data_IF_861250503307
#
_entry.id   IF_861250503307
#
_cell.length_a   1.000
_cell.length_b   1.000
_cell.length_c   1.000
_cell.angle_alpha   90.00
_cell.angle_beta   90.00
_cell.angle_gamma   90.00
#
_symmetry.space_group_name_H-M   'P 1'
#
loop_
_entity.id
_entity.type
_entity.pdbx_description
1 polymer ?
#
# COMPACT_ATOMS: atom_id res chain seq x y z
N UNK A 1 -48.19 -26.14 36.59
CA UNK A 1 -47.20 -25.60 38.25
C UNK A 1 -46.19 -24.43 37.55
N UNK A 2 -46.47 -23.18 36.70
CA UNK A 2 -46.61 -22.12 37.57
C UNK A 2 -45.41 -21.77 38.49
N UNK A 3 -45.34 -20.10 37.47
CA UNK A 3 -44.94 -19.43 38.32
C UNK A 3 -43.53 -18.69 37.60
N UNK A 4 -43.17 -17.48 37.43
CA UNK A 4 -43.28 -16.46 36.57
C UNK A 4 -42.36 -15.40 36.51
N UNK A 5 -42.39 -14.89 35.50
CA UNK A 5 -41.13 -13.69 34.98
C UNK A 5 -40.98 -12.81 35.49
N UNK A 6 -39.87 -12.45 35.79
CA UNK A 6 -39.27 -10.53 36.25
C UNK A 6 -40.11 -9.82 35.30
N UNK A 7 -40.67 -8.91 35.43
CA UNK A 7 -41.01 -8.09 34.61
C UNK A 7 -40.59 -6.77 35.22
N UNK A 8 -39.75 -5.82 34.36
CA UNK A 8 -39.46 -4.61 34.74
C UNK A 8 -40.53 -3.21 33.47
N UNK A 9 -41.77 -3.28 34.07
CA UNK A 9 -42.35 -2.23 33.26
C UNK A 9 -41.38 -1.05 34.81
N UNK A 10 -41.75 0.42 33.71
CA UNK A 10 -40.60 2.02 33.76
C UNK A 10 -40.74 2.55 32.76
N UNK A 11 -42.31 3.28 32.71
CA UNK A 11 -42.64 4.45 31.31
C UNK A 11 -41.42 5.42 31.33
N UNK A 12 -41.36 5.93 29.93
CA UNK A 12 -41.51 7.19 29.19
C UNK A 12 -41.84 7.41 28.06
N UNK A 13 -43.06 8.06 28.25
CA UNK A 13 -43.54 8.75 26.97
C UNK A 13 -42.85 10.02 27.06
N UNK A 14 -42.40 9.94 26.43
CA UNK A 14 -41.97 11.78 26.19
C UNK A 14 -41.59 12.20 24.76
N UNK A 15 -42.27 12.89 24.07
CA UNK A 15 -41.84 13.66 22.62
C UNK A 15 -41.29 12.78 21.91
N UNK A 16 -42.06 12.78 20.52
CA UNK A 16 -42.37 14.03 20.07
C UNK A 16 -41.39 14.84 18.79
N UNK A 17 -42.51 14.15 17.26
CA UNK A 17 -41.48 15.10 16.45
C UNK A 17 -40.13 14.49 15.64
N UNK A 18 -40.26 13.42 15.02
CA UNK A 18 -38.61 13.13 13.87
C UNK A 18 -39.63 12.84 12.43
N UNK A 19 -40.85 13.11 12.15
CA UNK A 19 -41.53 13.07 10.76
C UNK A 19 -41.49 14.23 10.07
N UNK A 20 -40.29 14.75 9.83
CA UNK A 20 -40.09 15.26 8.63
C UNK A 20 -38.67 15.28 7.89
N UNK A 21 -38.42 14.22 7.04
CA UNK A 21 -37.08 13.91 6.89
C UNK A 21 -36.74 13.33 5.21
N UNK A 22 -38.22 12.84 4.31
CA UNK A 22 -38.02 12.35 3.21
C UNK A 22 -39.40 13.64 2.09
N UNK A 23 -38.61 14.45 1.76
CA UNK A 23 -38.78 14.90 0.61
C UNK A 23 -37.48 15.54 -0.47
N UNK A 24 -36.31 15.37 -0.31
CA UNK A 24 -35.22 16.08 -1.08
C UNK A 24 -35.62 16.18 -3.18
N UNK A 25 -37.04 17.38 -2.85
CA UNK A 25 -37.11 17.54 -4.14
C UNK A 25 -36.06 17.04 -5.59
N UNK A 26 -36.58 16.69 -6.33
CA UNK A 26 -35.96 15.68 -7.59
C UNK A 26 -34.36 17.28 -7.69
N UNK A 27 -35.44 18.54 -7.71
CA UNK A 27 -34.54 20.05 -8.19
C UNK A 27 -33.14 20.06 -6.67
N UNK A 28 -33.10 20.08 -5.62
CA UNK A 28 -32.20 19.56 -4.88
C UNK A 28 -31.25 18.56 -4.91
N UNK A 29 -31.26 17.36 -5.38
CA UNK A 29 -30.73 16.10 -5.82
C UNK A 29 -30.05 16.66 -7.42
N UNK A 30 -30.35 17.25 -8.36
CA UNK A 30 -30.30 18.06 -9.41
C UNK A 30 -29.32 19.10 -9.16
N UNK A 31 -29.42 20.13 -7.91
CA UNK A 31 -28.08 21.42 -7.41
C UNK A 31 -27.55 20.40 -7.25
N UNK A 32 -27.28 19.64 -5.82
CA UNK A 32 -26.28 19.11 -5.71
C UNK A 32 -25.24 18.57 -6.74
N UNK A 33 -26.06 17.62 -7.56
CA UNK A 33 -25.25 16.94 -8.80
C UNK A 33 -24.50 18.04 -9.48
N UNK A 34 -25.10 19.35 -9.80
CA UNK A 34 -24.81 19.86 -10.64
C UNK A 34 -23.46 20.54 -9.93
N UNK A 35 -23.32 21.35 -8.65
CA UNK A 35 -22.28 21.88 -8.20
C UNK A 35 -21.13 20.43 -8.10
N UNK A 36 -21.26 19.26 -7.24
CA UNK A 36 -20.23 18.10 -7.56
C UNK A 36 -19.71 18.47 -8.79
N UNK A 37 -20.68 18.08 -9.74
CA UNK A 37 -19.81 18.10 -11.19
C UNK A 37 -18.93 19.04 -11.90
N UNK A 38 -19.48 20.35 -11.18
CA UNK A 38 -18.59 21.87 -11.27
C UNK A 38 -17.50 21.10 -10.26
N UNK A 39 -17.25 21.19 -9.09
CA UNK A 39 -16.41 21.08 -8.67
C UNK A 39 -15.21 19.51 -9.21
N UNK A 40 -15.87 18.84 -9.97
CA UNK A 40 -14.98 17.58 -10.25
C UNK A 40 -14.44 18.48 -11.52
N UNK A 41 -15.04 18.91 -12.39
CA UNK A 41 -14.50 20.56 -13.19
C UNK A 41 -13.54 21.14 -13.42
N UNK A 42 -13.81 21.99 -12.42
CA UNK A 42 -12.71 22.75 -11.81
C UNK A 42 -11.19 21.85 -11.82
N UNK A 43 -10.95 21.01 -10.42
CA UNK A 43 -9.93 20.07 -10.41
C UNK A 43 -9.72 19.49 -11.51
N UNK A 44 -10.17 19.30 -12.91
CA UNK A 44 -9.72 18.59 -13.96
C UNK A 44 -8.96 19.69 -14.75
N UNK A 45 -9.59 20.38 -15.14
CA UNK A 45 -9.51 21.64 -16.12
C UNK A 45 -7.96 22.51 -14.74
N UNK A 46 -7.65 22.40 -14.16
CA UNK A 46 -7.01 23.40 -12.91
C UNK A 46 -6.85 24.59 -13.09
N UNK A 47 -8.08 24.65 -13.12
CA UNK A 47 -8.57 26.07 -12.50
C UNK A 47 -8.57 26.47 -10.80
N UNK A 48 -8.34 27.41 -10.65
CA UNK A 48 -8.14 28.33 -9.24
C UNK A 48 -9.22 27.82 -8.23
N UNK A 49 -8.82 26.62 -7.09
CA UNK A 49 -9.57 27.39 -6.29
C UNK A 49 -9.54 27.70 -5.19
N UNK A 50 -10.29 27.80 -4.03
CA UNK A 50 -10.60 29.24 -2.84
C UNK A 50 -9.33 28.48 -2.45
N UNK A 51 -8.24 29.38 -1.96
CA UNK A 51 -6.94 29.24 -0.97
C UNK A 51 -7.09 28.69 0.33
N UNK A 52 -8.22 29.31 0.88
CA UNK A 52 -8.06 28.45 2.41
C UNK A 52 -8.84 26.68 2.06
N UNK A 53 -9.30 26.46 1.19
CA UNK A 53 -10.13 25.01 1.30
C UNK A 53 -9.01 24.15 0.65
N UNK A 54 -7.73 24.83 -0.22
CA UNK A 54 -6.60 24.02 -0.36
C UNK A 54 -6.12 23.90 0.50
N UNK A 55 -5.74 25.11 1.12
CA UNK A 55 -4.69 25.36 2.76
C UNK A 55 -5.23 24.00 3.86
N UNK A 56 -6.84 23.96 4.00
CA UNK A 56 -7.13 23.64 4.67
C UNK A 56 -7.07 21.78 4.84
N UNK A 57 -6.88 21.31 3.65
CA UNK A 57 -6.04 20.08 3.15
C UNK A 57 -5.11 19.03 2.97
N UNK A 58 -3.94 20.52 3.76
CA UNK A 58 -2.90 19.77 3.34
C UNK A 58 -2.24 18.88 4.61
N UNK A 59 -2.60 18.83 5.21
CA UNK A 59 -2.65 17.82 6.08
C UNK A 59 -2.67 16.45 5.63
N UNK A 60 -4.41 16.33 4.65
CA UNK A 60 -5.00 15.22 4.25
C UNK A 60 -4.05 14.88 2.73
N UNK A 61 -3.73 15.83 2.65
CA UNK A 61 -2.85 15.46 1.07
C UNK A 61 -1.57 15.22 0.97
N UNK A 62 -0.78 15.29 2.17
CA UNK A 62 0.70 14.60 2.48
C UNK A 62 0.69 13.48 3.37
N UNK A 63 -0.56 13.13 3.94
CA UNK A 63 -1.49 11.77 4.52
C UNK A 63 -1.44 10.62 2.85
N UNK A 64 -2.31 11.57 2.01
CA UNK A 64 -2.30 10.92 0.83
C UNK A 64 -0.91 10.43 0.06
N UNK A 65 -0.10 11.48 0.41
CA UNK A 65 1.15 11.52 -0.63
C UNK A 65 2.15 10.10 -0.12
N UNK A 66 1.77 10.21 1.23
CA UNK A 66 2.16 9.13 2.01
C UNK A 66 2.00 7.62 1.49
N UNK A 67 0.50 7.48 1.78
CA UNK A 67 -0.29 6.43 1.17
C UNK A 67 0.37 6.19 -0.28
N UNK A 68 0.63 6.82 -1.07
CA UNK A 68 0.98 6.91 -2.77
C UNK A 68 2.24 5.80 -2.58
N UNK A 69 2.86 6.69 -1.76
CA UNK A 69 4.65 6.54 -1.23
C UNK A 69 4.63 5.00 -1.16
N UNK A 70 3.59 3.84 -0.12
CA UNK A 70 3.46 3.00 0.09
C UNK A 70 3.53 1.79 -0.91
N UNK A 71 2.15 2.42 -1.73
CA UNK A 71 2.01 1.61 -2.62
C UNK A 71 2.78 1.52 -3.92
N UNK A 72 3.45 2.65 -4.40
CA UNK A 72 4.32 2.80 -5.50
C UNK A 72 5.46 1.80 -4.86
N UNK A 73 6.33 1.93 -3.36
CA UNK A 73 7.64 1.19 -3.40
C UNK A 73 7.41 -0.26 -2.62
N UNK A 74 6.22 -0.90 -2.33
CA UNK A 74 6.04 -2.00 -2.73
C UNK A 74 5.65 -3.06 -3.97
N UNK A 75 5.16 -2.08 -5.12
CA UNK A 75 5.15 -2.57 -6.36
C UNK A 75 6.26 -2.57 -6.96
N UNK A 76 7.17 -1.81 -6.46
CA UNK A 76 8.52 -1.81 -7.12
C UNK A 76 9.74 -2.36 -6.27
N UNK A 77 9.17 -2.88 -5.05
CA UNK A 77 10.05 -4.15 -4.51
C UNK A 77 9.78 -4.96 -4.92
N UNK A 78 8.26 -5.33 -5.00
CA UNK A 78 7.98 -6.91 -5.95
C UNK A 78 9.15 -7.43 -7.13
N UNK A 79 9.20 -5.88 -8.19
CA UNK A 79 9.78 -6.40 -9.65
C UNK A 79 11.08 -6.50 -9.01
N UNK A 80 11.97 -5.75 -7.57
CA UNK A 80 13.02 -6.18 -7.34
C UNK A 80 13.25 -7.35 -7.22
N UNK A 81 12.50 -8.09 -5.91
CA UNK A 81 12.46 -9.12 -5.78
C UNK A 81 12.19 -10.47 -7.07
N UNK A 82 11.81 -10.28 -7.88
CA UNK A 82 11.13 -10.71 -8.93
C UNK A 82 12.90 -11.05 -9.87
N UNK A 83 12.99 -9.79 -9.79
CA UNK A 83 14.08 -9.68 -11.02
C UNK A 83 15.41 -10.33 -10.29
N UNK A 84 15.40 -10.29 -9.05
CA UNK A 84 16.87 -10.95 -8.13
C UNK A 84 16.91 -12.28 -7.99
N UNK A 85 15.40 -12.67 -8.23
CA UNK A 85 14.79 -14.76 -8.04
C UNK A 85 15.24 -15.14 -9.64
N UNK A 86 15.12 -14.24 -10.67
CA UNK A 86 15.34 -14.57 -11.73
C UNK A 86 16.78 -14.93 -12.12
N UNK A 87 17.55 -13.44 -11.52
CA UNK A 87 18.83 -13.53 -12.04
C UNK A 87 19.61 -14.56 -11.47
N UNK A 88 18.94 -14.72 -9.66
CA UNK A 88 19.99 -15.88 -8.63
C UNK A 88 19.64 -17.16 -9.39
N UNK A 89 18.63 -17.74 -10.16
CA UNK A 89 18.22 -18.66 -10.59
C UNK A 89 18.88 -19.33 -11.76
N UNK A 90 18.91 -18.32 -12.33
CA UNK A 90 19.79 -18.19 -13.52
C UNK A 90 21.64 -18.23 -13.36
N UNK A 91 21.96 -17.34 -12.96
CA UNK A 91 23.10 -17.73 -12.81
C UNK A 91 24.03 -19.30 -11.64
N UNK A 92 23.28 -19.65 -10.91
CA UNK A 92 23.32 -20.99 -10.25
C UNK A 92 22.97 -21.90 -11.11
N UNK A 93 21.71 -21.93 -12.08
CA UNK A 93 21.62 -23.14 -13.55
C UNK A 93 23.17 -23.02 -14.34
N UNK A 94 23.96 -21.89 -15.08
CA UNK A 94 24.51 -21.15 -15.47
C UNK A 94 25.94 -22.06 -14.84
N UNK A 95 26.41 -21.83 -13.62
CA UNK A 95 27.50 -21.98 -12.77
C UNK A 95 27.70 -23.65 -12.42
N UNK A 96 26.35 -23.88 -12.43
CA UNK A 96 26.12 -26.06 -11.58
C UNK A 96 26.42 -26.31 -13.25
N UNK A 97 25.99 -25.82 -14.55
CA UNK A 97 26.33 -26.42 -15.83
C UNK A 97 27.93 -26.93 -16.20
N UNK A 98 28.40 -25.20 -15.76
CA UNK A 98 29.97 -25.40 -15.75
C UNK A 98 30.07 -26.27 -14.61
N UNK A 99 30.26 -26.28 -13.58
CA UNK A 99 30.47 -27.45 -12.75
C UNK A 99 30.52 -28.71 -13.44
N UNK A 100 29.19 -29.16 -13.93
CA UNK A 100 28.96 -30.72 -14.13
C UNK A 100 29.74 -30.76 -15.67
N UNK A 101 30.41 -30.08 -16.57
CA UNK A 101 31.07 -30.02 -17.30
C UNK A 101 32.42 -30.18 -17.25
N UNK A 102 33.06 -29.17 -16.30
CA UNK A 102 33.94 -29.32 -15.62
C UNK A 102 33.91 -31.20 -14.66
N UNK A 103 33.35 -31.83 -14.22
CA UNK A 103 33.83 -32.71 -13.50
C UNK A 103 33.37 -33.77 -14.87
N UNK A 104 32.55 -33.89 -15.61
CA UNK A 104 32.71 -34.69 -16.79
C UNK A 104 34.53 -34.51 -17.76
N UNK A 105 34.95 -33.23 -17.50
CA UNK A 105 36.41 -33.35 -18.79
C UNK A 105 37.51 -34.01 -17.47
N UNK A 106 37.45 -33.83 -15.91
CA UNK A 106 38.06 -34.61 -15.18
C UNK A 106 38.43 -35.99 -15.17
N UNK A 107 37.03 -36.66 -15.09
CA UNK A 107 36.74 -38.18 -15.43
C UNK A 107 37.93 -38.47 -16.26
N UNK A 108 38.15 -38.15 -17.58
CA UNK A 108 39.13 -37.84 -18.69
C UNK A 108 40.42 -37.61 -18.52
N UNK A 109 40.84 -36.95 -18.09
CA UNK A 109 42.22 -36.04 -17.77
C UNK A 109 42.95 -36.67 -16.66
N UNK A 110 43.87 -37.74 -16.44
CA UNK A 110 44.67 -38.37 -15.48
C UNK A 110 45.50 -37.17 -14.53
N UNK A 111 46.01 -36.01 -15.55
CA UNK A 111 46.95 -34.82 -15.49
C UNK A 111 46.72 -34.07 -14.08
N UNK A 112 47.31 -33.32 -13.91
CA UNK A 112 47.44 -32.21 -12.68
C UNK A 112 46.24 -31.87 -13.37
N UNK A 113 45.69 -30.94 -14.14
CA UNK A 113 44.81 -30.54 -15.02
C UNK A 113 43.58 -30.63 -14.51
N UNK A 114 43.20 -32.32 -14.93
CA UNK A 114 42.42 -32.68 -14.13
C UNK A 114 41.58 -33.13 -12.67
N UNK A 115 42.29 -32.98 -11.80
CA UNK A 115 42.43 -32.65 -10.55
C UNK A 115 42.14 -31.74 -10.27
N UNK A 116 42.42 -30.82 -10.66
CA UNK A 116 42.38 -29.29 -10.78
C UNK A 116 40.37 -28.51 -11.19
N UNK A 117 40.75 -29.37 -12.55
CA UNK A 117 39.22 -29.39 -12.82
C UNK A 117 38.00 -29.95 -11.99
N UNK A 118 38.37 -31.12 -11.47
CA UNK A 118 37.41 -31.77 -10.43
C UNK A 118 36.92 -31.00 -9.50
N UNK A 119 38.23 -30.39 -8.95
CA UNK A 119 38.40 -29.44 -7.86
C UNK A 119 37.36 -28.33 -7.99
N UNK A 120 37.65 -27.48 -8.91
CA UNK A 120 36.65 -26.18 -9.03
C UNK A 120 35.31 -26.53 -9.58
N UNK A 121 35.19 -27.83 -10.24
CA UNK A 121 33.65 -28.74 -10.32
C UNK A 121 33.13 -28.59 -9.04
N UNK A 122 33.36 -29.43 -7.86
CA UNK A 122 32.98 -29.38 -6.69
C UNK A 122 32.50 -27.33 -6.27
N UNK A 123 33.96 -27.07 -6.15
CA UNK A 123 33.54 -25.47 -5.76
C UNK A 123 32.32 -25.16 -6.43
N UNK A 124 32.47 -24.66 -8.00
CA UNK A 124 31.34 -23.95 -8.74
C UNK A 124 29.38 -25.00 -8.22
N UNK A 125 29.40 -26.24 -8.46
CA UNK A 125 28.16 -27.12 -8.11
C UNK A 125 27.90 -26.29 -6.79
N UNK A 126 28.84 -26.70 -5.41
CA UNK A 126 28.46 -26.59 -4.13
C UNK A 126 28.30 -24.79 -4.12
N UNK A 127 28.92 -23.87 -4.36
CA UNK A 127 28.19 -22.56 -5.05
C UNK A 127 27.31 -22.06 -5.29
N UNK A 128 26.95 -22.95 -6.53
CA UNK A 128 25.61 -22.85 -7.36
C UNK A 128 24.50 -23.46 -6.19
N UNK A 129 24.45 -24.49 -5.43
CA UNK A 129 23.57 -25.23 -4.62
C UNK A 129 23.20 -24.24 -2.93
N UNK A 130 24.48 -23.34 -2.87
CA UNK A 130 24.62 -22.68 -1.62
C UNK A 130 23.74 -21.47 -2.57
N UNK A 131 23.54 -20.84 -3.10
CA UNK A 131 23.56 -19.41 -3.67
C UNK A 131 21.91 -19.96 -3.75
N UNK A 132 21.30 -20.72 -4.29
CA UNK A 132 20.05 -21.48 -4.39
C UNK A 132 19.33 -21.64 -3.28
N UNK A 133 20.03 -21.64 -2.13
CA UNK A 133 19.29 -21.62 -0.68
C UNK A 133 18.30 -20.27 -0.19
N UNK A 134 18.72 -19.23 -0.93
CA UNK A 134 17.94 -17.63 -1.14
C UNK A 134 17.10 -17.39 -1.54
N UNK A 135 16.58 -18.63 -2.43
CA UNK A 135 15.88 -18.33 -2.97
C UNK A 135 14.04 -18.67 -2.18
N UNK A 136 14.05 -19.40 -1.42
CA UNK A 136 12.64 -19.69 -0.49
C UNK A 136 12.69 -18.52 0.69
N UNK A 137 13.87 -17.73 1.05
CA UNK A 137 13.47 -16.47 2.04
C UNK A 137 13.23 -15.43 1.03
N UNK A 138 13.58 -15.20 -0.10
CA UNK A 138 12.97 -14.18 -1.24
C UNK A 138 11.39 -14.07 -2.08
N UNK A 139 11.11 -15.81 -1.86
CA UNK A 139 10.12 -15.99 -2.22
C UNK A 139 9.07 -15.59 -1.16
N UNK A 140 9.36 -15.97 0.34
CA UNK A 140 8.46 -15.46 0.81
C UNK A 140 8.45 -14.49 1.52
N UNK A 141 8.97 -13.24 1.23
CA UNK A 141 9.39 -12.21 1.31
C UNK A 141 8.51 -11.39 0.23
N UNK A 142 8.40 -12.29 -1.05
CA UNK A 142 7.97 -11.59 -2.33
C UNK A 142 6.19 -11.88 -1.90
N UNK A 143 5.58 -12.86 -1.42
CA UNK A 143 4.66 -13.56 -1.25
C UNK A 143 3.98 -12.50 -0.08
N UNK A 144 5.01 -12.19 1.34
CA UNK A 144 4.20 -11.70 2.18
C UNK A 144 3.98 -10.03 1.54
N UNK A 145 4.62 -9.50 0.48
CA UNK A 145 4.68 -7.99 -0.15
C UNK A 145 3.15 -8.17 -0.65
N UNK A 146 3.43 -9.12 -1.41
CA UNK A 146 2.20 -9.19 -2.18
C UNK A 146 1.01 -9.26 -1.38
N UNK A 147 0.68 -10.04 -0.87
CA UNK A 147 -0.47 -10.20 0.17
C UNK A 147 -0.64 -9.06 0.79
N UNK A 148 0.19 -8.18 1.60
CA UNK A 148 -0.33 -6.54 1.72
C UNK A 148 -0.27 -5.75 1.05
N UNK A 149 -0.15 -5.98 -0.45
CA UNK A 149 -0.33 -5.11 -1.46
C UNK A 149 -2.12 -5.20 -1.61
N UNK A 150 -2.27 -6.65 -1.77
CA UNK A 150 -3.43 -7.05 -2.58
C UNK A 150 -4.74 -7.46 -1.53
N UNK A 151 -4.09 -6.79 -0.02
CA UNK A 151 -5.29 -6.85 1.41
C UNK A 151 -5.05 -5.47 1.88
N UNK A 152 -4.05 -5.03 2.57
CA UNK A 152 -3.64 -4.19 3.26
C UNK A 152 -3.96 -2.61 2.27
N UNK A 153 -3.24 -2.67 1.56
CA UNK A 153 -3.04 -1.05 0.15
C UNK A 153 -4.87 -1.17 -0.04
N UNK A 154 -5.25 -2.36 -0.77
CA UNK A 154 -6.32 -2.29 -1.13
C UNK A 154 -7.48 -1.88 -0.43
N UNK A 155 -7.95 -2.39 0.49
CA UNK A 155 -8.84 -1.90 1.36
C UNK A 155 -8.54 -0.61 1.93
N UNK A 156 -7.45 -0.20 2.24
CA UNK A 156 -6.81 1.44 2.43
C UNK A 156 -7.58 2.05 1.05
N UNK A 157 -7.00 1.86 0.18
CA UNK A 157 -7.66 2.68 -0.95
C UNK A 157 -9.14 2.53 -0.87
N UNK A 158 -9.63 1.30 -0.58
CA UNK A 158 -11.15 1.60 -0.85
C UNK A 158 -11.84 2.99 0.13
N UNK A 159 -11.46 3.05 1.36
CA UNK A 159 -11.71 4.12 2.31
C UNK A 159 -11.09 5.27 1.69
N UNK A 160 -10.24 5.54 1.07
CA UNK A 160 -9.35 6.78 0.71
C UNK A 160 -10.42 7.43 -0.71
N UNK A 161 -10.93 5.81 -1.31
CA UNK A 161 -11.41 6.40 -2.65
C UNK A 161 -13.18 7.47 -2.41
N UNK A 162 -13.69 6.67 -1.04
CA UNK A 162 -14.69 7.13 -0.19
C UNK A 162 -14.28 8.46 0.03
N UNK A 163 -13.30 8.62 1.09
CA UNK A 163 -12.96 9.77 1.24
C UNK A 163 -12.56 11.40 0.18
N UNK A 164 -12.00 10.56 -0.69
CA UNK A 164 -11.83 11.93 -1.94
C UNK A 164 -13.04 12.04 -2.62
N UNK A 165 -13.97 11.07 -2.65
CA UNK A 165 -15.65 11.19 -3.34
C UNK A 165 -16.59 12.40 -2.40
N UNK A 166 -16.36 12.23 -1.06
CA UNK A 166 -17.08 12.84 -0.14
C UNK A 166 -15.95 14.40 0.34
N UNK A 167 -14.58 14.91 -0.30
CA UNK A 167 -14.13 15.61 -0.44
C UNK A 167 -14.90 16.54 -1.08
N UNK A 168 -14.65 15.76 -2.32
CA UNK A 168 -15.32 16.57 -3.41
C UNK A 168 -16.81 16.68 -3.73
N UNK A 169 -17.51 16.27 -2.78
CA UNK A 169 -18.88 16.69 -2.46
C UNK A 169 -19.02 17.59 -1.45
N UNK A 170 -18.16 17.93 -0.32
CA UNK A 170 -18.21 19.03 0.69
C UNK A 170 -17.80 20.43 -0.16
N UNK A 171 -16.38 20.51 -1.32
CA UNK A 171 -15.94 21.28 -1.50
C UNK A 171 -17.08 22.08 -2.80
N UNK A 172 -17.99 21.16 -3.18
CA UNK A 172 -18.99 21.67 -4.11
C UNK A 172 -20.07 22.46 -3.53
N UNK A 173 -20.31 21.92 -2.53
CA UNK A 173 -21.48 22.50 -1.53
C UNK A 173 -20.43 23.95 -0.97
N UNK A 174 -19.50 24.04 -0.83
CA UNK A 174 -18.62 25.33 -0.59
C UNK A 174 -18.89 26.11 -1.77
N UNK A 175 -18.73 25.54 -2.91
CA UNK A 175 -19.05 26.37 -3.77
C UNK A 175 -19.91 26.92 -4.31
N UNK A 176 -21.29 26.43 -4.08
CA UNK A 176 -22.90 26.68 -3.72
C UNK A 176 -22.70 27.38 -2.51
N UNK A 177 -22.43 27.37 -1.76
CA UNK A 177 -22.18 28.21 -0.47
C UNK A 177 -21.72 29.65 -1.27
N UNK A 178 -21.14 29.72 -1.35
CA UNK A 178 -20.18 31.13 -2.02
C UNK A 178 -21.55 31.64 -3.15
N UNK A 179 -21.27 30.98 -4.07
CA UNK A 179 -22.51 31.71 -5.10
C UNK A 179 -23.69 32.18 -4.66
N UNK A 180 -24.29 31.53 -3.68
CA UNK A 180 -25.35 31.76 -3.38
C UNK A 180 -25.18 33.26 -1.88
N UNK A 181 -24.05 33.09 -1.87
CA UNK A 181 -23.82 34.09 -0.38
C UNK A 181 -23.56 35.75 -1.50
N UNK A 182 -23.35 35.57 -2.61
CA UNK A 182 -22.93 36.82 -3.43
C UNK A 182 -23.88 36.93 -3.84
N UNK A 183 -25.13 36.79 -4.03
CA UNK A 183 -26.59 36.85 -4.83
C UNK A 183 -27.49 37.13 -3.44
N UNK A 184 -26.91 37.13 -2.22
CA UNK A 184 -27.82 36.77 -1.04
C UNK A 184 -28.68 38.47 -0.88
N UNK A 185 -29.63 38.58 -0.56
CA UNK A 185 -29.98 39.92 0.04
C UNK A 185 -31.16 39.47 0.91
N UNK A 186 -30.41 39.81 2.09
CA UNK A 186 -31.18 39.31 3.66
C UNK A 186 -32.60 39.98 3.68
N UNK A 187 -33.29 40.92 2.78
CA UNK A 187 -34.53 41.42 3.22
C UNK A 187 -35.75 40.34 2.55
N UNK A 188 -35.00 39.39 1.28
CA UNK A 188 -35.98 38.73 0.60
C UNK A 188 -35.44 37.65 1.15
N UNK A 189 -36.66 37.13 1.64
CA UNK A 189 -37.12 35.82 2.46
C UNK A 189 -36.70 34.17 1.68
N UNK A 190 -36.64 34.46 0.45
CA UNK A 190 -36.70 33.15 -0.52
C UNK A 190 -35.50 32.95 -0.75
N UNK A 191 -34.48 33.88 -0.64
CA UNK A 191 -33.28 34.15 -1.05
C UNK A 191 -32.27 33.74 0.68
N UNK A 192 -32.69 33.99 1.79
CA UNK A 192 -32.77 33.86 2.77
C UNK A 192 -32.75 32.41 3.17
N UNK A 193 -33.70 31.38 2.74
CA UNK A 193 -33.94 29.97 3.37
C UNK A 193 -33.45 28.85 1.62
N UNK A 194 -33.27 30.07 0.77
CA UNK A 194 -32.28 29.33 0.19
C UNK A 194 -30.62 29.22 0.70
N UNK A 195 -30.20 29.90 1.19
CA UNK A 195 -28.66 30.05 1.69
C UNK A 195 -28.83 29.22 3.20
N UNK A 196 -30.04 29.01 3.79
CA UNK A 196 -30.19 27.98 4.67
C UNK A 196 -30.27 26.68 4.35
N UNK A 197 -30.72 26.11 3.53
CA UNK A 197 -30.78 24.86 2.95
C UNK A 197 -29.32 24.25 2.47
N UNK A 198 -28.68 25.33 1.92
CA UNK A 198 -27.29 25.38 1.12
C UNK A 198 -26.15 25.02 2.31
N UNK A 199 -26.50 25.88 3.29
CA UNK A 199 -25.97 25.86 4.87
C UNK A 199 -25.83 24.30 5.34
N UNK A 200 -27.27 24.05 5.66
CA UNK A 200 -27.00 22.81 5.98
C UNK A 200 -26.65 21.80 5.45
N UNK A 201 -26.83 21.44 4.10
CA UNK A 201 -26.32 20.72 2.97
C UNK A 201 -24.54 21.19 3.21
N UNK A 202 -23.65 21.79 3.54
CA UNK A 202 -22.74 22.26 4.15
C UNK A 202 -22.24 21.67 5.26
N UNK A 203 -22.85 21.63 6.29
CA UNK A 203 -22.95 21.01 7.34
C UNK A 203 -22.52 19.35 7.60
N UNK A 204 -23.77 19.28 6.70
CA UNK A 204 -24.02 17.66 6.51
C UNK A 204 -22.97 16.88 5.50
N UNK A 205 -21.92 17.42 4.71
CA UNK A 205 -21.31 17.18 3.92
C UNK A 205 -19.84 17.11 4.51
N UNK A 206 -19.81 18.33 5.09
CA UNK A 206 -18.81 18.29 6.43
C UNK A 206 -18.31 17.33 7.04
N UNK A 207 -19.10 16.83 8.11
CA UNK A 207 -19.38 16.40 9.12
C UNK A 207 -18.88 14.88 8.78
N UNK A 208 -19.14 14.33 7.18
CA UNK A 208 -19.31 12.94 6.52
C UNK A 208 -17.48 12.55 6.07
N UNK A 209 -17.62 14.26 5.90
CA UNK A 209 -16.01 14.63 5.17
C UNK A 209 -14.99 13.84 6.20
N UNK A 210 -15.19 14.80 7.22
CA UNK A 210 -14.49 14.66 8.78
C UNK A 210 -14.39 13.42 9.03
N UNK A 211 -15.34 12.44 9.28
CA UNK A 211 -15.50 11.18 9.78
C UNK A 211 -14.55 10.41 8.96
N UNK A 212 -14.82 10.67 7.23
CA UNK A 212 -13.83 9.48 6.45
C UNK A 212 -12.45 10.40 5.95
N UNK A 213 -11.71 11.57 6.84
CA UNK A 213 -10.88 12.06 6.58
C UNK A 213 -10.26 11.09 7.90
N UNK A 214 -10.73 11.01 8.58
CA UNK A 214 -10.00 10.39 10.13
C UNK A 214 -10.11 9.00 10.01
N UNK A 215 -10.96 8.56 9.53
CA UNK A 215 -10.47 7.18 9.11
C UNK A 215 -9.19 6.64 8.10
N UNK A 216 -9.26 7.70 7.11
CA UNK A 216 -8.03 7.66 6.56
C UNK A 216 -7.04 7.62 7.31
N UNK A 217 -6.47 8.58 7.63
CA UNK A 217 -5.34 9.21 8.98
C UNK A 217 -5.00 8.00 9.30
N UNK A 218 -6.05 6.98 10.67
CA UNK A 218 -5.74 5.79 11.20
C UNK A 218 -5.03 4.51 10.09
N UNK A 219 -5.91 4.64 8.91
CA UNK A 219 -5.57 3.47 8.12
C UNK A 219 -4.26 3.29 7.74
N UNK A 220 -4.25 4.52 7.32
CA UNK A 220 -2.84 5.02 6.55
C UNK A 220 -2.02 4.90 7.53
N UNK A 221 -1.93 5.37 8.96
CA UNK A 221 -1.01 4.90 10.09
C UNK A 221 -0.80 3.64 10.50
N UNK A 222 -1.67 2.94 10.30
CA UNK A 222 -1.92 1.37 10.58
C UNK A 222 -1.16 0.81 9.80
N UNK A 223 -1.06 0.86 8.20
CA UNK A 223 -0.23 0.68 7.21
C UNK A 223 0.50 0.73 7.43
N UNK A 224 0.77 1.88 7.80
CA UNK A 224 2.49 2.43 7.71
C UNK A 224 3.29 1.27 8.99
N UNK A 225 2.81 1.33 9.94
CA UNK A 225 3.04 0.17 10.96
C UNK A 225 3.27 -1.31 10.33
N UNK A 226 1.99 -1.23 9.91
CA UNK A 226 1.99 -2.95 9.66
C UNK A 226 3.38 -3.18 8.50
N UNK A 227 3.37 -2.31 7.76
CA UNK A 227 4.41 -2.46 6.53
C UNK A 227 6.16 -2.39 7.02
N UNK A 228 5.83 -1.75 7.97
CA UNK A 228 7.57 -1.44 8.95
C UNK A 228 7.38 -3.40 9.32
N UNK A 229 6.59 -3.57 10.23
CA UNK A 229 6.60 -5.06 10.82
C UNK A 229 7.04 -5.99 9.65
N UNK A 230 6.04 -6.01 8.78
CA UNK A 230 6.54 -6.72 8.00
C UNK A 230 7.84 -7.59 7.09
N UNK A 231 8.35 -5.80 6.58
CA UNK A 231 9.41 -5.38 6.47
C UNK A 231 10.49 -6.26 6.88
N UNK A 232 10.66 -5.60 8.33
CA UNK A 232 11.58 -5.66 9.44
C UNK A 232 11.54 -7.60 9.76
N UNK A 233 10.66 -8.36 9.59
CA UNK A 233 10.78 -9.82 9.79
C UNK A 233 11.25 -10.79 8.12
N UNK A 234 10.52 -10.34 7.19
CA UNK A 234 10.95 -10.58 5.90
C UNK A 234 12.42 -10.00 5.45
N UNK A 235 12.66 -9.17 5.56
CA UNK A 235 14.17 -8.71 5.40
C UNK A 235 15.26 -9.12 6.59
N UNK A 236 15.27 -9.36 8.13
CA UNK A 236 15.66 -10.40 8.80
C UNK A 236 16.30 -11.59 8.66
N UNK A 237 15.19 -12.43 8.14
CA UNK A 237 14.96 -13.88 7.68
C UNK A 237 16.04 -13.61 6.57
N UNK A 238 15.46 -13.15 4.93
CA UNK A 238 16.82 -12.75 4.21
C UNK A 238 18.03 -12.49 4.75
N UNK A 239 18.37 -11.82 5.27
CA UNK A 239 19.60 -11.59 5.63
C UNK A 239 20.19 -12.29 6.54
N UNK A 240 19.48 -13.47 7.14
CA UNK A 240 20.47 -14.39 7.86
C UNK A 240 20.15 -15.00 7.20
N UNK A 241 20.05 -15.75 6.27
CA UNK A 241 20.24 -16.98 4.91
C UNK A 241 21.26 -16.14 4.11
N UNK A 242 21.56 -14.97 3.63
CA UNK A 242 22.63 -13.99 3.43
C UNK A 242 23.97 -14.52 3.68
N UNK A 243 23.68 -13.88 5.28
CA UNK A 243 25.03 -14.15 6.05
C UNK A 243 25.91 -16.02 5.98
N UNK A 244 24.53 -16.78 6.10
CA UNK A 244 25.30 -18.01 6.15
C UNK A 244 25.64 -18.38 4.59
N UNK A 245 25.31 -18.10 3.74
CA UNK A 245 25.69 -18.34 2.26
C UNK A 245 27.27 -17.65 2.51
N UNK A 246 27.88 -16.32 2.77
CA UNK A 246 28.95 -16.00 2.92
C UNK A 246 29.50 -16.50 3.91
N UNK A 247 29.35 -16.79 4.97
CA UNK A 247 30.16 -17.64 5.57
C UNK A 247 30.64 -19.14 4.74
N UNK A 248 29.45 -19.82 4.29
CA UNK A 248 29.87 -20.69 3.68
C UNK A 248 30.37 -20.70 2.65
N UNK A 249 30.34 -19.59 1.84
CA UNK A 249 31.46 -19.14 0.65
C UNK A 249 33.15 -19.22 1.35
N UNK A 250 32.90 -18.36 2.19
CA UNK A 250 34.14 -18.25 3.01
C UNK A 250 34.76 -18.87 3.68
N UNK A 251 33.99 -19.81 4.63
CA UNK A 251 34.43 -20.98 5.18
C UNK A 251 34.29 -22.61 3.96
N UNK A 252 34.59 -22.48 2.76
CA UNK A 252 35.48 -23.28 1.89
C UNK A 252 37.13 -23.30 2.94
N UNK A 253 37.11 -24.28 3.83
CA UNK A 253 39.02 -23.88 4.25
C UNK A 253 39.66 -25.16 3.78
N UNK A 254 38.29 -26.55 3.01
CA UNK A 254 38.85 -27.78 2.45
C UNK A 254 38.44 -27.89 0.76
N UNK A 255 38.29 -27.15 0.40
CA UNK A 255 38.52 -26.34 -1.31
C UNK A 255 39.51 -25.17 -1.28
N UNK A 256 40.71 -25.29 -1.36
CA UNK A 256 41.73 -23.99 -1.46
C UNK A 256 40.58 -22.83 -2.44
N UNK A 257 40.87 -21.94 -1.49
CA UNK A 257 40.58 -20.70 -1.85
C UNK A 257 41.08 -20.60 -3.23
N UNK A 258 40.05 -19.79 -4.21
CA UNK A 258 40.87 -19.42 -5.84
C UNK A 258 41.71 -18.97 -5.93
N UNK A 259 42.23 -17.83 -4.84
CA UNK A 259 43.32 -17.36 -5.06
C UNK A 259 44.56 -17.95 -4.70
N UNK A 260 44.43 -18.99 -4.25
CA UNK A 260 45.38 -20.20 -3.72
C UNK A 260 45.85 -21.31 -4.66
N UNK A 261 44.62 -21.59 -5.68
CA UNK A 261 44.88 -22.58 -6.66
C UNK A 261 46.13 -21.68 -8.24
N UNK A 262 45.67 -20.41 -8.19
CA UNK A 262 45.82 -19.38 -9.14
C UNK A 262 47.46 -19.16 -8.72
N UNK A 263 47.95 -18.95 -7.60
CA UNK A 263 49.05 -18.93 -6.80
C UNK A 263 49.85 -20.36 -6.70
N UNK A 264 49.21 -21.30 -6.67
CA UNK A 264 49.82 -22.61 -7.03
C UNK A 264 50.17 -23.25 -8.16
N UNK A 265 49.89 -22.45 -9.61
CA UNK A 265 49.77 -22.76 -10.65
C UNK A 265 51.11 -21.89 -11.88
N UNK A 266 51.16 -20.81 -11.05
CA UNK A 266 52.27 -19.81 -11.28
C UNK A 266 53.69 -20.64 -10.35
#
# INVERSE_FOLDING_TARGET
MCRTPLRFAGDLLSDGRALLGEDSSVMARMQKKFWKTKQVLIKVTGKKEDEHVVASDADLDAKLEFFRSVQFTCTELLKVIEKYQHRITRLSQEENELGLFLRFQSEHDRTKAGKMMDATSKALCTSAKQRMALCPPLQRMHQEVETFRRRAIADTLLTVTRMEKSRTEYRGALLWMKDVSQELDPDTYKELEKFRKVQAQVRETKSQFDKLKNDVCQKVDMLGASRCNMLSHSLCTYQQHNAKLLAKLQISPKTGNVSNLVKKLA
#
